data_IF_420843786903
#
_entry.id   IF_420843786903
#
_cell.length_a   1.000
_cell.length_b   1.000
_cell.length_c   1.000
_cell.angle_alpha   90.00
_cell.angle_beta   90.00
_cell.angle_gamma   90.00
#
_symmetry.space_group_name_H-M   'P 1'
#
loop_
_entity.id
_entity.type
_entity.pdbx_description
1 polymer ?
#
# COMPACT_ATOMS: atom_id res chain seq x y z
N UNK A 1 -15.68 5.23 -26.81
CA UNK A 1 -14.85 4.46 -25.55
C UNK A 1 -14.06 4.84 -24.68
N UNK A 2 -13.99 4.50 -23.29
CA UNK A 2 -13.61 4.99 -22.26
C UNK A 2 -12.46 4.44 -22.27
N UNK A 3 -11.01 5.52 -21.56
CA UNK A 3 -9.74 4.87 -21.49
C UNK A 3 -9.76 4.96 -20.01
N UNK A 4 -9.25 4.47 -19.63
CA UNK A 4 -8.75 4.73 -17.89
C UNK A 4 -7.37 4.78 -17.41
N UNK A 5 -6.74 5.03 -16.57
CA UNK A 5 -5.16 5.21 -16.49
C UNK A 5 -4.95 4.14 -15.19
N UNK A 6 -4.35 3.18 -15.43
CA UNK A 6 -3.94 2.07 -14.59
C UNK A 6 -2.09 2.32 -14.87
N UNK A 7 -1.85 2.47 -13.27
CA UNK A 7 -0.51 2.19 -13.00
C UNK A 7 0.21 1.26 -12.10
N UNK A 8 0.87 0.60 -11.52
CA UNK A 8 1.72 -0.30 -10.90
C UNK A 8 3.13 0.84 -10.24
N UNK A 9 3.01 0.52 -8.70
CA UNK A 9 4.18 1.33 -7.82
C UNK A 9 5.39 0.54 -8.07
N UNK A 10 6.63 0.91 -7.76
CA UNK A 10 7.60 0.17 -7.09
C UNK A 10 7.66 0.53 -5.88
N UNK A 11 7.96 0.11 -4.55
CA UNK A 11 8.34 0.53 -3.35
C UNK A 11 9.39 -0.21 -2.62
N UNK A 12 10.30 0.42 -2.19
CA UNK A 12 11.22 -0.54 -1.42
C UNK A 12 11.15 -0.25 0.11
N UNK A 13 10.39 -1.12 0.26
CA UNK A 13 9.90 -1.44 1.52
C UNK A 13 10.74 -2.16 2.71
N UNK A 14 10.61 -2.19 3.95
CA UNK A 14 11.93 -2.13 5.10
C UNK A 14 10.39 -3.27 6.15
N UNK A 15 11.38 -4.66 6.09
CA UNK A 15 10.62 -5.61 6.77
C UNK A 15 9.88 -4.50 8.68
N UNK A 16 8.54 -5.05 8.88
CA UNK A 16 8.27 -4.18 9.70
C UNK A 16 8.35 -2.80 10.13
N UNK A 17 8.56 -2.30 9.40
CA UNK A 17 9.32 -0.36 9.11
C UNK A 17 7.14 -0.02 8.91
N UNK A 18 6.37 -0.18 10.04
CA UNK A 18 5.23 0.16 9.58
C UNK A 18 4.63 1.33 9.22
N UNK A 19 5.39 2.87 9.56
CA UNK A 19 5.01 3.43 9.85
C UNK A 19 5.87 4.21 8.30
N UNK A 20 6.95 3.72 8.03
CA UNK A 20 7.93 4.01 6.79
C UNK A 20 7.04 3.06 5.59
N UNK A 21 6.67 2.41 5.83
CA UNK A 21 5.82 1.26 4.56
C UNK A 21 4.60 2.15 4.37
N UNK A 22 3.87 2.63 5.38
CA UNK A 22 2.63 3.13 5.20
C UNK A 22 2.53 5.01 4.36
N UNK A 23 3.24 5.69 5.31
CA UNK A 23 4.10 6.95 4.38
C UNK A 23 4.98 6.76 3.10
N UNK A 24 4.98 5.52 2.32
CA UNK A 24 5.28 5.65 1.21
C UNK A 24 4.30 5.07 0.56
N UNK A 25 3.48 4.07 0.67
CA UNK A 25 1.97 3.53 0.07
C UNK A 25 1.25 5.12 -0.20
N UNK A 26 1.00 5.65 1.33
CA UNK A 26 0.61 7.14 0.89
C UNK A 26 0.72 7.92 -0.14
N UNK A 27 1.75 7.92 -0.22
CA UNK A 27 2.88 9.05 -1.25
C UNK A 27 2.68 8.59 -2.98
N UNK A 28 2.24 7.43 -3.08
CA UNK A 28 2.09 6.62 -4.16
C UNK A 28 0.78 6.89 -4.31
N UNK A 29 -0.15 6.60 -3.32
CA UNK A 29 -1.61 6.68 -3.75
C UNK A 29 -1.65 8.35 -4.29
N UNK A 30 -1.81 9.30 -3.61
CA UNK A 30 -1.13 10.84 -3.75
C UNK A 30 -1.07 11.29 -5.04
N UNK A 31 0.45 10.31 -5.62
CA UNK A 31 1.04 10.85 -7.26
C UNK A 31 -0.02 10.20 -7.56
N UNK A 32 0.00 8.95 -7.88
CA UNK A 32 -1.14 8.29 -8.53
C UNK A 32 -2.44 9.38 -8.83
N UNK A 33 -3.30 9.68 -8.08
CA UNK A 33 -4.69 10.16 -7.94
C UNK A 33 -4.02 11.50 -8.70
N UNK A 34 -2.67 12.44 -8.64
CA UNK A 34 -2.60 13.28 -8.85
C UNK A 34 -2.64 13.09 -10.79
N UNK A 35 -1.69 12.05 -11.21
CA UNK A 35 -1.93 11.66 -12.47
C UNK A 35 -3.29 11.41 -13.30
N UNK A 36 -4.25 11.48 -12.31
CA UNK A 36 -5.69 10.52 -13.14
C UNK A 36 -5.48 9.48 -13.17
N UNK A 37 -4.90 8.51 -12.04
CA UNK A 37 -4.87 7.14 -11.62
C UNK A 37 -6.05 6.13 -11.25
N UNK A 38 -7.36 5.38 -11.85
CA UNK A 38 -8.16 4.86 -11.93
C UNK A 38 -8.02 3.63 -10.91
N UNK A 39 -6.63 2.63 -11.27
CA UNK A 39 -6.49 1.62 -10.65
C UNK A 39 -5.11 1.72 -10.04
N UNK A 40 -4.51 1.55 -9.23
CA UNK A 40 -3.64 1.21 -8.87
C UNK A 40 -2.98 0.01 -8.19
N UNK A 41 -1.44 -0.78 -8.76
CA UNK A 41 -1.05 -1.51 -8.00
C UNK A 41 -0.33 -1.25 -7.39
N UNK A 42 -0.41 -1.86 -5.84
CA UNK A 42 0.76 -1.74 -5.28
C UNK A 42 1.79 -2.91 -5.14
N UNK A 43 2.70 -3.02 -4.30
CA UNK A 43 4.14 -4.25 -4.25
C UNK A 43 3.19 -5.26 -3.66
N UNK A 44 3.54 -6.23 -3.93
CA UNK A 44 3.17 -7.64 -2.64
C UNK A 44 3.32 -7.48 -1.18
N UNK A 45 2.79 -7.29 0.31
CA UNK A 45 3.43 -7.34 1.19
C UNK A 45 4.13 -6.04 1.44
N UNK A 46 3.12 -4.82 0.69
CA UNK A 46 3.85 -3.35 0.95
C UNK A 46 3.94 -2.95 2.35
N UNK A 47 3.12 -3.23 3.05
CA UNK A 47 2.86 -3.17 4.49
C UNK A 47 3.21 -3.39 5.51
N UNK A 48 4.19 -4.70 5.34
CA UNK A 48 4.78 -5.72 6.69
C UNK A 48 6.16 -5.70 6.19
N UNK A 49 6.44 -5.11 4.71
CA UNK A 49 7.72 -5.56 3.88
C UNK A 49 8.17 -7.70 3.63
N UNK A 50 9.14 -7.54 2.68
CA UNK A 50 9.55 -8.42 2.16
C UNK A 50 10.74 -9.17 3.31
N UNK A 51 10.97 -10.53 3.83
CA UNK A 51 11.83 -10.76 4.95
C UNK A 51 11.80 -11.05 6.31
N UNK A 52 10.20 -10.57 6.53
CA UNK A 52 9.18 -10.37 7.98
C UNK A 52 9.70 -11.68 8.38
N UNK A 53 10.04 -13.28 7.90
CA UNK A 53 10.11 -14.19 8.64
C UNK A 53 9.65 -14.63 9.27
N UNK A 54 9.72 -15.32 10.69
CA UNK A 54 9.05 -15.83 11.72
C UNK A 54 7.64 -14.90 12.03
N UNK A 55 7.97 -13.51 11.85
CA UNK A 55 7.05 -12.33 12.47
C UNK A 55 5.79 -12.38 11.62
N UNK A 56 5.86 -13.10 10.23
CA UNK A 56 4.44 -13.48 9.88
C UNK A 56 3.03 -14.57 10.48
N UNK A 57 4.12 -15.13 12.15
CA UNK A 57 3.19 -16.10 12.73
C UNK A 57 2.72 -15.09 13.47
N UNK A 58 3.28 -13.84 14.08
CA UNK A 58 2.32 -13.55 15.14
C UNK A 58 1.22 -12.88 15.04
N UNK A 59 0.52 -12.79 15.77
CA UNK A 59 -0.94 -12.26 16.17
C UNK A 59 -0.90 -10.36 15.74
N UNK A 60 0.16 -9.94 16.56
CA UNK A 60 0.21 -8.21 16.18
C UNK A 60 1.29 -8.41 15.15
N UNK A 61 1.64 -8.86 14.36
CA UNK A 61 1.74 -8.43 13.00
C UNK A 61 0.66 -8.57 12.19
N UNK A 62 -0.43 -9.31 12.42
CA UNK A 62 -1.73 -8.91 11.56
C UNK A 62 -2.33 -8.07 12.04
N UNK A 63 -2.15 -8.01 13.40
CA UNK A 63 -3.37 -6.45 13.85
C UNK A 63 -2.89 -5.07 13.04
N UNK A 64 -1.36 -5.26 13.27
CA UNK A 64 -0.51 -3.60 12.71
C UNK A 64 -0.83 -4.24 11.54
N UNK A 65 -0.78 -4.59 10.22
CA UNK A 65 -1.01 -4.83 8.85
C UNK A 65 -2.48 -4.35 8.64
N UNK A 66 -3.78 -4.50 9.51
CA UNK A 66 -4.89 -4.48 9.38
C UNK A 66 -5.15 -2.94 9.94
N UNK A 67 -4.48 -2.61 10.96
CA UNK A 67 -4.79 -1.02 11.35
C UNK A 67 -3.62 -0.41 10.16
N UNK A 68 -2.84 -0.14 9.91
CA UNK A 68 -2.19 0.32 8.85
C UNK A 68 -2.96 0.40 7.40
N UNK A 69 -3.64 -0.62 7.05
CA UNK A 69 -4.44 -0.99 5.20
C UNK A 69 -6.02 0.11 5.72
N UNK A 70 -6.48 -0.05 7.13
CA UNK A 70 -7.18 1.16 7.74
C UNK A 70 -7.07 2.43 7.42
N UNK A 71 -5.74 3.17 8.16
CA UNK A 71 -5.19 4.21 7.22
C UNK A 71 -4.99 4.83 5.76
N UNK A 72 -5.20 3.40 4.65
CA UNK A 72 -4.77 3.97 3.86
C UNK A 72 -6.10 3.77 2.82
N UNK A 73 -7.00 3.24 3.48
CA UNK A 73 -8.86 3.53 3.10
C UNK A 73 -9.05 5.00 2.84
N UNK A 74 -8.44 5.52 3.56
CA UNK A 74 -9.03 7.35 3.74
C UNK A 74 -7.84 7.43 2.48
N UNK A 75 -7.15 6.78 1.80
CA UNK A 75 -6.72 8.15 0.60
C UNK A 75 -7.37 7.24 -0.38
N UNK A 76 -7.57 6.16 -0.85
CA UNK A 76 -8.35 5.66 -1.94
C UNK A 76 -9.32 6.04 -2.49
N UNK A 77 -10.30 7.21 -2.00
CA UNK A 77 -11.39 7.74 -2.17
C UNK A 77 -11.21 7.90 -4.33
N UNK A 78 -12.39 7.30 -4.81
CA UNK A 78 -12.28 7.02 -6.03
C UNK A 78 -11.47 6.55 -6.86
N UNK A 79 -10.26 5.74 -6.73
CA UNK A 79 -9.57 5.03 -6.88
C UNK A 79 -10.20 3.24 -6.52
N UNK A 80 -9.38 2.24 -7.42
CA UNK A 80 -9.20 0.87 -7.10
C UNK A 80 -7.79 0.95 -6.75
N UNK A 81 -7.08 0.37 -5.41
CA UNK A 81 -5.96 0.01 -5.04
C UNK A 81 -5.93 -1.57 -4.87
N UNK A 82 -5.06 -2.01 -5.41
CA UNK A 82 -4.52 -2.98 -5.09
C UNK A 82 -3.17 -3.37 -4.25
#
# INVERSE_FOLDING_TARGET
MKLIHVAAAVLNQTPLDWRGNLLRCQAAIREARSRGVTVLCLPELCLTGYGCEDAFLSANTHRRAWLMMSELLKETHGMVVS
#
